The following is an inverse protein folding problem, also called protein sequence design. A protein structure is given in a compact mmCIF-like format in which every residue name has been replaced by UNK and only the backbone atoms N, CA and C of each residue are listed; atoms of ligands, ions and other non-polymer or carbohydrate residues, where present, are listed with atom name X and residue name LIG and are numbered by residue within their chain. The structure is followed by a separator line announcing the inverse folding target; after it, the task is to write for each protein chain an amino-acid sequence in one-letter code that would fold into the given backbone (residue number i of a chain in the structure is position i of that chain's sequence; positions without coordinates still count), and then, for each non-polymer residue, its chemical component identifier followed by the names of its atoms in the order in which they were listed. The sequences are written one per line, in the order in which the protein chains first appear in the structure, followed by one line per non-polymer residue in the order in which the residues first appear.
data_IF_215772388808
#
_entry.id   IF_215772388808
#
_cell.length_a   1.000
_cell.length_b   1.000
_cell.length_c   1.000
_cell.angle_alpha   90.00
_cell.angle_beta   90.00
_cell.angle_gamma   90.00
#
_symmetry.space_group_name_H-M   'P 1'
#
loop_
_entity.id
_entity.type
_entity.pdbx_description
1 polymer ?
#
# COMPACT_ATOMS: atom_id res chain seq x y z
N UNK A 1 -22.11 2.46 27.65
CA UNK A 1 -21.50 3.27 26.70
C UNK A 1 -21.91 2.21 25.41
N UNK A 2 -22.71 2.28 24.29
CA UNK A 2 -22.52 1.51 23.33
C UNK A 2 -21.47 1.53 22.09
N UNK A 3 -21.08 0.22 22.02
CA UNK A 3 -19.89 0.35 20.68
C UNK A 3 -20.80 0.46 19.47
N UNK A 4 -21.09 1.21 18.72
CA UNK A 4 -21.59 1.23 17.14
C UNK A 4 -20.81 0.61 16.38
N UNK A 5 -21.78 -0.24 15.33
CA UNK A 5 -21.05 -1.11 14.70
C UNK A 5 -20.49 -0.53 13.62
N UNK A 6 -19.00 -0.72 13.32
CA UNK A 6 -18.18 -0.08 12.17
C UNK A 6 -18.14 -1.07 10.86
N UNK A 7 -18.98 -1.79 10.42
CA UNK A 7 -19.55 -3.04 9.34
C UNK A 7 -19.74 -2.20 8.26
N UNK A 8 -20.27 -1.08 8.32
CA UNK A 8 -20.69 -0.33 7.45
C UNK A 8 -19.84 -0.51 5.43
N UNK A 9 -18.81 -0.81 5.96
CA UNK A 9 -17.86 -0.20 5.26
C UNK A 9 -17.36 -2.37 4.40
N UNK A 10 -17.38 -3.18 5.66
CA UNK A 10 -17.46 -4.74 5.04
C UNK A 10 -18.15 -4.97 3.97
N UNK A 11 -19.74 -4.26 3.95
CA UNK A 11 -21.06 -4.73 3.29
C UNK A 11 -21.39 -3.74 1.84
N UNK A 12 -20.50 -3.53 1.71
CA UNK A 12 -20.80 -2.37 -0.16
C UNK A 12 -21.00 -3.43 -1.13
N UNK A 13 -22.07 -3.89 -1.37
CA UNK A 13 -21.97 -5.27 -2.65
C UNK A 13 -21.67 -4.32 -4.04
N UNK A 14 -21.56 -3.05 -4.26
CA UNK A 14 -21.04 -2.07 -5.43
C UNK A 14 -19.87 -2.16 -6.20
N UNK A 15 -18.81 -2.97 -4.60
CA UNK A 15 -17.59 -3.05 -5.14
C UNK A 15 -17.38 -4.65 -5.84
N UNK A 16 -17.80 -4.90 -6.70
CA UNK A 16 -17.24 -5.78 -8.06
C UNK A 16 -16.85 -5.70 -8.90
N UNK A 17 -15.46 -5.16 -8.82
CA UNK A 17 -14.56 -4.54 -10.05
C UNK A 17 -13.84 -6.04 -10.30
N UNK A 18 -14.22 -6.35 -11.34
CA UNK A 18 -13.33 -7.48 -12.10
C UNK A 18 -11.87 -6.84 -12.07
N UNK A 19 -10.79 -8.39 -11.89
CA UNK A 19 -9.19 -8.17 -12.62
C UNK A 19 -8.99 -8.39 -13.49
N UNK A 20 -9.22 -7.54 -14.56
CA UNK A 20 -9.43 -7.18 -16.23
C UNK A 20 -7.70 -7.64 -16.45
N UNK A 21 -7.22 -8.97 -17.14
CA UNK A 21 -5.79 -9.33 -17.31
C UNK A 21 -6.38 -8.68 -19.08
N UNK A 22 -5.56 -7.46 -19.15
CA UNK A 22 -5.54 -6.87 -20.23
C UNK A 22 -4.06 -7.16 -20.85
N UNK A 23 -3.92 -8.70 -21.69
CA UNK A 23 -3.38 -8.56 -22.66
C UNK A 23 -4.09 -8.62 -23.92
N UNK A 24 -3.63 -6.98 -24.53
CA UNK A 24 -4.15 -6.55 -25.53
C UNK A 24 -3.29 -5.86 -26.94
N UNK A 25 -2.17 -6.44 -27.17
CA UNK A 25 -1.65 -6.18 -28.40
C UNK A 25 -2.17 -5.37 -29.19
N UNK A 26 -2.33 -3.84 -28.97
CA UNK A 26 -2.86 -3.02 -30.34
C UNK A 26 -1.75 -3.37 -31.64
N UNK A 27 -1.85 -3.56 -32.99
CA UNK A 27 -0.66 -3.63 -33.81
C UNK A 27 -0.98 -2.51 -35.01
N UNK A 28 -0.61 -1.25 -34.96
CA UNK A 28 -0.76 -0.16 -35.32
C UNK A 28 0.30 -0.72 -36.81
N UNK A 29 -0.37 -0.70 -37.85
CA UNK A 29 0.16 -0.97 -38.82
C UNK A 29 -0.20 0.10 -40.11
N UNK A 30 1.23 1.13 -40.02
CA UNK A 30 1.62 2.37 -40.53
C UNK A 30 2.66 1.76 -41.52
N UNK A 31 1.83 1.26 -42.93
CA UNK A 31 2.78 1.40 -44.52
C UNK A 31 3.50 2.18 -45.21
N UNK A 32 4.72 2.43 -45.31
CA UNK A 32 5.40 2.77 -46.32
C UNK A 32 6.22 4.21 -45.60
N UNK A 33 7.74 3.77 -46.29
CA UNK A 33 8.56 5.13 -45.74
C UNK A 33 10.06 4.86 -45.12
N UNK A 34 11.06 4.38 -46.27
CA UNK A 34 12.92 3.96 -45.54
C UNK A 34 12.89 5.73 -44.90
N UNK A 35 13.74 5.28 -43.69
CA UNK A 35 14.87 6.07 -43.55
C UNK A 35 15.92 5.14 -42.53
N UNK A 36 17.02 5.20 -42.59
CA UNK A 36 18.09 3.88 -41.63
C UNK A 36 18.10 4.17 -40.63
N UNK A 37 17.87 3.07 -39.80
CA UNK A 37 17.76 2.82 -38.27
C UNK A 37 18.73 1.99 -37.82
N UNK A 38 19.72 2.30 -37.57
CA UNK A 38 20.84 2.00 -36.92
C UNK A 38 21.09 0.77 -36.07
N UNK A 39 21.84 -0.13 -36.22
CA UNK A 39 21.98 -1.64 -35.81
C UNK A 39 22.03 -1.60 -34.37
N UNK A 40 21.82 -1.21 -33.71
CA UNK A 40 21.50 -1.28 -32.15
C UNK A 40 21.37 -2.94 -31.98
N UNK A 41 22.45 -3.41 -31.02
CA UNK A 41 22.46 -5.05 -30.41
C UNK A 41 21.43 -5.09 -29.40
N UNK A 42 20.73 -6.36 -29.71
CA UNK A 42 19.88 -7.01 -28.65
C UNK A 42 20.87 -6.36 -26.74
N UNK A 43 19.85 -6.40 -26.32
CA UNK A 43 20.20 -5.99 -24.77
C UNK A 43 20.25 -6.96 -23.95
N UNK A 44 22.02 -7.37 -24.01
CA UNK A 44 22.69 -8.27 -23.47
C UNK A 44 23.73 -7.22 -22.44
N UNK A 45 22.41 -6.95 -21.60
CA UNK A 45 22.94 -5.58 -19.97
C UNK A 45 23.02 -7.28 -19.08
N UNK A 46 24.58 -7.63 -18.94
CA UNK A 46 24.65 -8.04 -17.60
C UNK A 46 24.20 -7.39 -16.74
N UNK A 47 23.37 -7.85 -16.27
CA UNK A 47 22.84 -7.88 -15.10
C UNK A 47 23.59 -8.11 -13.70
N UNK A 48 24.25 -7.51 -13.29
CA UNK A 48 25.64 -8.04 -12.52
C UNK A 48 24.60 -8.16 -11.05
N UNK A 49 25.01 -9.01 -10.52
CA UNK A 49 23.97 -9.03 -9.30
C UNK A 49 24.51 -8.27 -8.20
N UNK A 50 24.39 -7.65 -7.57
CA UNK A 50 25.20 -6.32 -6.93
C UNK A 50 23.61 -6.76 -5.68
N UNK A 51 23.36 -7.33 -5.62
CA UNK A 51 22.95 -7.79 -3.96
C UNK A 51 23.92 -7.63 -3.16
N UNK A 52 24.49 -6.83 -2.88
CA UNK A 52 25.63 -6.46 -1.79
C UNK A 52 24.17 -5.33 -0.89
N UNK A 53 23.96 -6.45 -0.02
CA UNK A 53 22.84 -6.11 0.77
C UNK A 53 23.50 -4.40 1.47
N UNK A 54 22.86 -3.17 0.79
CA UNK A 54 23.11 -2.41 1.53
C UNK A 54 22.33 -2.21 3.12
N UNK A 55 22.89 -3.15 3.41
CA UNK A 55 22.71 -3.08 5.23
C UNK A 55 22.47 -1.12 5.26
N UNK A 56 21.18 -0.93 5.74
CA UNK A 56 21.42 0.66 5.55
C UNK A 56 21.89 1.09 6.51
N UNK A 57 22.86 1.36 6.99
CA UNK A 57 23.92 1.62 8.34
C UNK A 57 23.37 2.83 8.70
N UNK A 58 22.78 2.68 10.11
CA UNK A 58 22.29 3.22 10.94
C UNK A 58 20.56 2.65 11.10
N UNK A 59 19.81 2.52 10.13
CA UNK A 59 18.31 2.02 10.26
C UNK A 59 17.96 1.32 11.46
N UNK A 60 17.23 1.80 12.41
CA UNK A 60 16.07 0.87 13.49
C UNK A 60 15.22 0.38 12.96
N UNK A 61 15.61 -1.39 12.63
CA UNK A 61 14.50 -2.44 12.05
C UNK A 61 13.48 -2.87 13.78
N UNK A 62 13.83 -2.93 14.57
CA UNK A 62 12.83 -2.57 15.98
C UNK A 62 12.28 -1.72 16.71
N UNK A 63 12.60 -0.91 16.93
CA UNK A 63 11.71 0.84 17.48
C UNK A 63 10.69 0.93 16.81
N UNK A 64 9.26 0.40 17.46
CA UNK A 64 7.90 1.02 16.63
C UNK A 64 8.00 2.42 16.57
N UNK A 65 8.68 3.40 16.78
CA UNK A 65 9.02 4.88 16.55
C UNK A 65 9.82 5.32 15.18
N UNK A 66 10.72 4.18 14.66
CA UNK A 66 11.43 4.16 13.63
C UNK A 66 10.62 3.80 12.54
N UNK A 67 11.05 5.13 11.37
CA UNK A 67 10.52 5.07 9.99
C UNK A 67 11.22 3.96 9.18
N UNK A 68 12.25 3.90 9.54
CA UNK A 68 12.59 2.29 9.12
C UNK A 68 11.94 0.69 9.41
N UNK A 69 11.10 0.68 10.72
CA UNK A 69 10.96 -0.20 11.07
C UNK A 69 10.70 -1.42 9.89
N UNK A 70 10.81 -2.36 10.48
CA UNK A 70 10.30 -3.74 9.86
C UNK A 70 9.17 -4.78 10.21
N UNK A 71 8.26 -4.18 9.36
CA UNK A 71 7.06 -5.06 10.04
C UNK A 71 6.86 -6.07 8.86
N UNK A 72 6.31 -7.42 9.16
CA UNK A 72 6.06 -8.44 7.89
C UNK A 72 5.52 -9.66 8.92
N UNK A 73 5.09 -10.66 7.99
CA UNK A 73 4.04 -12.35 8.46
C UNK A 73 5.27 -12.50 9.74
N UNK A 74 6.70 -12.24 9.47
CA UNK A 74 7.54 -12.91 10.39
C UNK A 74 8.35 -11.86 11.74
N UNK A 75 7.88 -10.59 11.79
CA UNK A 75 7.85 -9.52 12.61
C UNK A 75 7.17 -8.70 13.02
N UNK A 76 6.51 -9.39 13.79
CA UNK A 76 5.27 -8.37 14.37
C UNK A 76 5.75 -6.92 15.01
N UNK A 77 4.97 -5.67 15.37
CA UNK A 77 4.95 -5.07 15.99
C UNK A 77 5.48 -5.27 17.40
N UNK A 78 6.29 -4.48 18.08
CA UNK A 78 6.39 -4.24 19.93
C UNK A 78 6.00 -3.45 20.03
N UNK A 79 5.10 -2.95 21.11
CA UNK A 79 4.47 -4.08 21.46
C UNK A 79 3.20 -4.17 20.25
N UNK A 80 2.51 -5.27 20.23
CA UNK A 80 1.40 -5.82 19.39
C UNK A 80 0.29 -4.75 19.03
N UNK A 81 -0.13 -4.09 19.36
CA UNK A 81 -1.40 -3.05 19.75
C UNK A 81 -0.72 -1.90 19.40
N UNK A 82 0.84 -1.15 19.19
CA UNK A 82 1.32 0.01 19.15
C UNK A 82 0.70 0.64 18.33
N UNK A 83 0.41 2.27 18.98
CA UNK A 83 -0.65 3.21 18.35
C UNK A 83 0.29 4.45 18.49
N UNK A 84 1.01 5.01 17.22
CA UNK A 84 2.26 6.22 17.13
C UNK A 84 1.02 7.49 17.81
N UNK A 85 1.77 8.41 18.40
CA UNK A 85 1.44 9.25 19.10
C UNK A 85 0.94 10.68 18.31
N UNK A 86 1.69 10.29 17.11
CA UNK A 86 1.91 11.62 16.26
C UNK A 86 0.86 11.59 14.74
N UNK A 87 -0.27 10.88 15.07
CA UNK A 87 -1.24 10.80 14.11
C UNK A 87 -1.79 11.74 13.78
N UNK A 88 -1.61 11.93 12.76
CA UNK A 88 -2.53 13.24 12.10
C UNK A 88 -3.38 13.14 10.76
N UNK A 89 -4.54 13.61 10.22
CA UNK A 89 -5.24 13.08 9.01
C UNK A 89 -4.16 14.76 7.98
N UNK A 90 -3.84 13.96 6.69
CA UNK A 90 -3.25 14.58 6.07
C UNK A 90 -4.08 15.62 4.94
N UNK A 91 -3.82 16.91 4.48
CA UNK A 91 -5.08 17.73 4.09
C UNK A 91 -4.60 17.08 2.21
N UNK A 92 -5.18 15.96 2.21
CA UNK A 92 -5.50 15.26 1.25
C UNK A 92 -6.98 14.83 0.91
N UNK A 93 -7.47 14.83 -0.14
CA UNK A 93 -8.57 13.92 -0.71
C UNK A 93 -8.75 12.56 0.02
N UNK A 94 -9.74 12.08 0.70
CA UNK A 94 -9.77 10.58 1.23
C UNK A 94 -11.47 10.16 1.03
N UNK A 95 -11.40 8.76 0.73
CA UNK A 95 -12.72 8.05 0.61
C UNK A 95 -13.94 8.05 2.12
N UNK A 96 -13.06 7.97 3.00
CA UNK A 96 -13.71 7.23 4.11
C UNK A 96 -13.90 8.77 5.63
N UNK A 97 -15.37 7.83 5.83
CA UNK A 97 -15.62 8.55 6.97
C UNK A 97 -14.91 8.03 8.21
N UNK A 98 -14.64 7.16 8.48
CA UNK A 98 -13.56 6.57 9.99
C UNK A 98 -12.77 7.72 9.29
N UNK A 99 -12.65 8.42 10.76
CA UNK A 99 -11.12 9.18 11.33
C UNK A 99 -10.06 7.90 11.24
N UNK A 100 -9.82 7.52 11.91
CA UNK A 100 -8.75 6.04 12.05
C UNK A 100 -7.98 6.09 10.85
N UNK A 101 -8.78 5.56 9.75
CA UNK A 101 -8.29 4.87 8.15
C UNK A 101 -8.04 6.28 7.48
N UNK A 102 -7.71 7.07 7.80
CA UNK A 102 -7.38 8.66 7.28
C UNK A 102 -6.05 9.18 7.74
N UNK A 103 -5.91 8.57 9.35
CA UNK A 103 -4.62 9.17 9.89
C UNK A 103 -3.20 8.71 9.23
N UNK A 104 -2.01 9.43 9.56
CA UNK A 104 -0.42 8.66 9.41
C UNK A 104 -0.16 9.31 10.06
N UNK A 105 1.10 9.10 10.33
CA UNK A 105 2.50 9.28 10.94
C UNK A 105 2.82 10.91 10.70
N UNK A 106 2.68 11.89 11.53
CA UNK A 106 2.93 13.45 10.84
C UNK A 106 4.51 13.61 9.63
N UNK A 107 5.15 12.70 9.56
CA UNK A 107 6.06 12.69 9.03
C UNK A 107 5.53 12.34 7.12
N UNK A 108 4.75 11.40 7.38
CA UNK A 108 4.22 11.09 5.97
C UNK A 108 3.18 12.02 5.82
N UNK A 109 2.55 12.24 6.41
CA UNK A 109 1.48 13.58 5.98
C UNK A 109 2.10 14.42 5.19
N UNK A 110 3.19 15.06 5.50
CA UNK A 110 3.88 16.15 4.84
C UNK A 110 4.47 15.65 3.79
N UNK A 111 5.19 14.49 3.39
CA UNK A 111 4.98 13.70 2.26
C UNK A 111 4.07 13.43 1.17
N UNK A 112 3.08 12.76 1.78
CA UNK A 112 1.86 12.73 0.66
C UNK A 112 1.21 13.94 0.76
N UNK A 113 1.02 14.73 1.23
CA UNK A 113 0.38 16.26 0.84
C UNK A 113 1.69 17.00 -0.22
N UNK A 114 2.81 17.00 -0.07
CA UNK A 114 3.96 17.48 -1.56
C UNK A 114 3.77 16.26 -2.80
N UNK A 115 3.42 14.75 -2.42
CA UNK A 115 2.92 13.69 -3.40
C UNK A 115 1.69 14.50 -4.09
N UNK A 116 0.85 14.74 -3.79
CA UNK A 116 -0.15 14.65 -3.87
C UNK A 116 -0.41 16.03 -4.90
N UNK A 117 0.76 17.40 -4.30
CA UNK A 117 0.50 18.66 -4.72
C UNK A 117 0.85 17.93 -6.29
N UNK A 118 2.16 17.57 -6.09
CA UNK A 118 2.72 17.11 -7.56
C UNK A 118 2.37 16.28 -8.29
N UNK A 119 1.67 15.22 -8.34
CA UNK A 119 0.72 13.85 -8.79
C UNK A 119 -0.46 15.21 -9.39
N UNK A 120 -1.02 16.01 -8.91
CA UNK A 120 -2.18 17.11 -9.35
C UNK A 120 -1.21 17.63 -10.41
N UNK A 121 -0.04 18.71 -10.42
CA UNK A 121 0.29 19.35 -11.22
C UNK A 121 0.77 18.41 -12.73
N UNK A 122 0.67 17.45 -12.44
CA UNK A 122 1.24 16.63 -13.82
C UNK A 122 -0.06 15.79 -14.00
N UNK A 123 -1.76 16.26 -13.79
CA UNK A 123 -2.63 16.24 -14.41
C UNK A 123 -3.40 14.70 -13.88
N UNK A 124 -2.58 13.86 -12.71
CA UNK A 124 -3.38 12.71 -11.41
C UNK A 124 -3.77 13.39 -10.16
N UNK A 125 -5.13 13.02 -10.44
CA UNK A 125 -6.00 13.00 -8.99
C UNK A 125 -5.60 11.71 -8.58
N UNK A 126 -5.31 11.89 -7.36
CA UNK A 126 -4.75 11.18 -6.02
C UNK A 126 -6.00 10.95 -5.26
N UNK A 127 -6.39 9.69 -4.10
CA UNK A 127 -7.01 9.79 -3.40
C UNK A 127 -6.40 8.81 -2.12
N UNK A 128 -6.94 9.16 -0.60
CA UNK A 128 -6.59 8.27 0.39
C UNK A 128 -7.40 7.20 0.39
N UNK A 129 -7.21 5.52 0.28
CA UNK A 129 -8.27 5.16 0.32
C UNK A 129 -8.18 4.35 2.04
N UNK A 130 -6.96 3.91 2.15
CA UNK A 130 -6.92 3.49 3.77
C UNK A 130 -5.05 3.71 4.34
N UNK A 131 -5.21 3.86 5.27
CA UNK A 131 -4.14 4.51 6.37
C UNK A 131 -4.01 3.96 7.23
N UNK A 132 -3.84 4.30 8.49
CA UNK A 132 -3.58 3.88 10.03
C UNK A 132 -4.44 3.24 10.13
N UNK A 133 -4.33 1.80 10.84
CA UNK A 133 -5.42 0.84 11.62
C UNK A 133 -4.78 0.21 12.72
N UNK A 134 -5.50 -0.03 13.78
CA UNK A 134 -5.55 -0.43 14.86
C UNK A 134 -5.50 -1.82 15.29
N UNK A 135 -4.53 -2.28 15.91
CA UNK A 135 -4.67 -3.85 16.32
C UNK A 135 -6.05 -4.44 16.02
N UNK A 136 -6.84 -3.55 17.07
CA UNK A 136 -8.26 -4.05 17.01
C UNK A 136 -9.18 -4.11 15.34
N UNK A 137 -9.03 -2.80 14.80
CA UNK A 137 -9.86 -2.99 13.04
C UNK A 137 -9.19 -3.76 12.65
N UNK A 138 -7.70 -4.16 12.60
CA UNK A 138 -6.93 -4.94 11.69
C UNK A 138 -7.46 -6.42 11.96
N UNK A 139 -7.40 -6.63 13.11
CA UNK A 139 -8.32 -7.63 14.23
C UNK A 139 -9.57 -8.38 13.04
N UNK A 140 -10.68 -7.07 12.94
CA UNK A 140 -11.95 -7.71 12.90
C UNK A 140 -11.94 -7.94 11.20
N UNK A 141 -10.46 -6.69 10.51
CA UNK A 141 -10.36 -7.61 9.18
C UNK A 141 -10.25 -8.77 8.93
N UNK A 142 -9.24 -9.21 10.11
CA UNK A 142 -8.54 -10.25 9.40
C UNK A 142 -9.75 -11.49 9.60
N UNK A 143 -10.10 -11.43 11.02
CA UNK A 143 -11.50 -12.63 11.18
C UNK A 143 -12.35 -12.81 10.16
N UNK A 144 -13.34 -11.57 9.48
CA UNK A 144 -13.68 -11.51 8.40
C UNK A 144 -13.36 -12.18 7.37
N UNK A 145 -11.93 -11.68 6.72
CA UNK A 145 -11.30 -12.54 5.73
C UNK A 145 -11.14 -14.09 5.95
N UNK A 146 -11.04 -14.13 7.06
CA UNK A 146 -10.32 -16.05 7.57
C UNK A 146 -12.19 -16.41 7.65
N UNK A 147 -13.36 -15.86 8.13
CA UNK A 147 -14.62 -16.24 7.59
C UNK A 147 -15.18 -16.31 6.37
N UNK A 148 -14.73 -15.30 5.36
CA UNK A 148 -14.99 -15.54 4.47
C UNK A 148 -14.46 -16.74 3.16
N UNK A 149 -13.12 -16.77 3.35
CA UNK A 149 -12.14 -17.02 2.47
C UNK A 149 -11.72 -18.71 2.78
N UNK A 150 -11.32 -18.69 4.60
CA UNK A 150 -10.24 -19.23 5.28
C UNK A 150 -9.25 -18.85 5.79
N UNK A 151 -8.64 -19.70 6.56
CA UNK A 151 -7.48 -18.83 7.15
C UNK A 151 -6.32 -18.55 6.30
N UNK A 152 -6.11 -19.72 5.13
CA UNK A 152 -4.91 -20.31 4.35
C UNK A 152 -5.05 -19.33 3.79
N UNK A 153 -6.07 -18.80 3.06
CA UNK A 153 -6.14 -18.08 1.79
C UNK A 153 -6.26 -16.40 2.15
N UNK A 154 -6.70 -16.29 3.36
CA UNK A 154 -6.74 -14.65 4.32
C UNK A 154 -5.26 -14.55 4.27
N UNK A 155 -4.34 -15.20 4.97
CA UNK A 155 -3.16 -15.15 5.63
C UNK A 155 -2.59 -14.36 3.82
N UNK A 156 -2.82 -14.77 2.54
CA UNK A 156 -2.12 -14.78 1.20
C UNK A 156 -2.26 -13.04 1.06
N UNK A 157 -3.19 -12.07 1.44
CA UNK A 157 -3.72 -10.75 1.21
C UNK A 157 -4.44 -10.44 2.53
N UNK A 158 -4.13 -10.54 3.88
CA UNK A 158 -4.61 -9.91 4.91
C UNK A 158 -3.61 -10.26 5.60
N UNK A 159 -3.09 -9.57 6.63
CA UNK A 159 -1.86 -9.83 7.43
C UNK A 159 -2.60 -10.00 9.03
N UNK A 160 -1.80 -10.95 10.04
CA UNK A 160 -2.28 -11.10 11.31
C UNK A 160 -2.45 -9.81 12.17
N UNK A 161 -3.24 -10.02 12.74
CA UNK A 161 -3.02 -8.44 14.05
C UNK A 161 -1.85 -8.28 14.60
N UNK A 162 -1.32 -7.16 14.47
CA UNK A 162 0.08 -6.65 14.83
C UNK A 162 1.43 -7.29 14.10
N UNK A 163 1.15 -7.68 12.66
CA UNK A 163 1.88 -7.79 11.35
C UNK A 163 1.78 -7.17 10.41
N UNK A 164 0.27 -5.99 10.14
CA UNK A 164 0.35 -4.91 9.28
C UNK A 164 1.60 -3.53 9.70
N UNK A 165 1.41 -3.04 8.61
CA UNK A 165 2.54 -1.77 7.99
C UNK A 165 1.42 -0.50 8.66
N UNK A 166 0.27 -0.83 8.17
CA UNK A 166 -1.38 -0.13 8.57
C UNK A 166 -1.28 0.41 9.96
#
# INVERSE_FOLDING_TARGET
MSSENNSSWLNNPSRRTFSLAAVGTVALVVTGGNSALANTRPFDAEVEDSRASAEVEGADLNDPNSYSLLVNKRRPLNPLNFAPADLVVPNVPNISSNPEIRQVRKEAATAAELMFTEAKLQGHDLIIVSAYRSFQLQTQVFNYYVERDGQKLAETYSARPGYSEH
#
